data_IF_806407626869
#
_entry.id   IF_806407626869
#
_cell.length_a   1.000
_cell.length_b   1.000
_cell.length_c   1.000
_cell.angle_alpha   90.00
_cell.angle_beta   90.00
_cell.angle_gamma   90.00
#
_symmetry.space_group_name_H-M   'P 1'
#
loop_
_entity.id
_entity.type
_entity.pdbx_description
1 polymer ?
#
# COMPACT_ATOMS: atom_id res chain seq x y z
N UNK A 1 -1.61 -10.48 -38.46
CA UNK A 1 -1.54 -11.54 -37.49
C UNK A 1 -0.69 -10.67 -35.81
N UNK A 2 -0.76 -9.96 -35.47
CA UNK A 2 -0.22 -9.71 -34.43
C UNK A 2 -0.11 -10.36 -32.90
N UNK A 3 1.01 -10.67 -32.85
CA UNK A 3 1.47 -11.66 -31.76
C UNK A 3 0.88 -11.01 -30.75
N UNK A 4 -0.39 -11.59 -30.18
CA UNK A 4 -0.39 -11.28 -28.26
C UNK A 4 0.56 -12.08 -27.41
N UNK A 5 1.38 -11.01 -26.73
CA UNK A 5 2.19 -11.33 -25.72
C UNK A 5 1.62 -11.49 -24.55
N UNK A 6 2.07 -12.83 -24.38
CA UNK A 6 1.92 -12.81 -22.31
C UNK A 6 3.01 -13.08 -22.01
N UNK A 7 3.22 -12.28 -20.72
CA UNK A 7 4.51 -11.83 -19.86
C UNK A 7 4.24 -12.65 -18.53
N UNK A 8 4.91 -13.06 -18.26
CA UNK A 8 4.99 -13.64 -16.47
C UNK A 8 5.69 -12.52 -15.94
N UNK A 9 4.81 -12.02 -14.38
CA UNK A 9 6.55 -10.73 -13.97
C UNK A 9 6.10 -11.73 -12.68
N UNK A 10 7.35 -11.60 -12.08
CA UNK A 10 7.50 -12.17 -10.47
C UNK A 10 8.02 -10.85 -9.84
N UNK A 11 6.78 -10.36 -8.63
CA UNK A 11 7.66 -9.91 -7.68
C UNK A 11 8.30 -10.47 -6.03
N UNK A 12 8.92 -10.15 -5.74
CA UNK A 12 9.55 -10.76 -5.05
C UNK A 12 9.88 -10.11 -3.65
N UNK A 13 9.52 -10.30 -2.60
CA UNK A 13 9.75 -9.84 -0.71
C UNK A 13 10.74 -10.66 -0.15
N UNK A 14 11.70 -10.26 -0.31
CA UNK A 14 13.41 -10.32 0.54
C UNK A 14 13.63 -9.90 1.68
N UNK A 15 13.67 -10.46 2.73
CA UNK A 15 14.96 -9.63 3.57
C UNK A 15 16.32 -9.84 3.92
N UNK A 16 16.30 -8.19 3.20
CA UNK A 16 17.47 -8.35 3.17
C UNK A 16 17.99 -7.00 3.73
N UNK A 17 19.07 -6.51 4.60
CA UNK A 17 19.77 -5.69 5.25
C UNK A 17 20.89 -4.82 4.09
N UNK A 18 20.27 -3.93 3.22
CA UNK A 18 21.51 -3.18 2.50
C UNK A 18 21.89 -1.89 2.95
N UNK A 19 22.01 -1.31 3.71
CA UNK A 19 22.67 -0.02 3.48
C UNK A 19 23.02 0.46 2.07
N UNK A 20 22.17 0.46 1.06
CA UNK A 20 23.01 1.44 -0.04
C UNK A 20 21.73 3.34 -0.05
N UNK A 21 21.78 4.10 0.25
CA UNK A 21 21.24 5.63 -0.17
C UNK A 21 21.27 5.45 -1.23
N UNK A 22 20.31 5.88 -1.89
CA UNK A 22 19.79 6.68 -3.81
C UNK A 22 18.71 7.43 -3.38
N UNK A 23 18.85 8.63 -3.48
CA UNK A 23 17.66 9.80 -3.49
C UNK A 23 17.24 9.60 -4.50
N UNK A 24 15.99 8.92 -4.39
CA UNK A 24 14.89 8.59 -5.06
C UNK A 24 14.02 9.22 -5.10
N UNK A 25 12.68 10.01 -5.18
CA UNK A 25 11.24 10.32 -4.67
C UNK A 25 10.19 9.07 -4.51
N UNK A 26 9.51 9.44 -3.79
CA UNK A 26 8.02 8.39 -3.59
C UNK A 26 7.64 8.19 -4.82
N UNK A 27 7.43 6.91 -5.55
CA UNK A 27 7.24 6.83 -6.66
C UNK A 27 5.37 6.88 -6.66
N UNK A 28 4.99 7.96 -7.21
CA UNK A 28 3.29 8.15 -7.39
C UNK A 28 2.77 8.23 -9.04
N UNK A 29 1.40 7.80 -9.14
CA UNK A 29 0.27 7.88 -10.21
C UNK A 29 1.07 6.68 -11.16
N UNK A 30 1.40 6.93 -12.16
CA UNK A 30 1.87 5.96 -13.48
C UNK A 30 3.41 5.38 -12.84
N UNK A 31 4.46 6.22 -12.32
CA UNK A 31 5.20 5.62 -12.22
C UNK A 31 6.17 4.88 -10.79
N UNK A 32 4.89 4.22 -9.92
CA UNK A 32 4.24 3.15 -8.97
C UNK A 32 3.74 2.30 -9.72
N UNK A 33 3.46 2.29 -10.67
CA UNK A 33 2.91 1.05 -11.37
C UNK A 33 3.87 0.06 -12.06
N UNK A 34 3.83 -1.27 -12.46
CA UNK A 34 4.29 -2.32 -13.38
C UNK A 34 3.18 -1.84 -14.70
N UNK A 35 3.78 -1.76 -15.73
CA UNK A 35 2.78 -2.05 -16.93
C UNK A 35 1.17 -2.62 -17.47
N UNK A 36 0.92 -3.28 -16.17
CA UNK A 36 -0.13 -3.79 -16.29
C UNK A 36 -1.82 -3.12 -14.98
N UNK A 37 -2.89 -3.35 -15.52
CA UNK A 37 -3.74 -3.05 -14.64
C UNK A 37 -4.69 -4.27 -14.42
N UNK A 38 -5.78 -4.24 -13.21
CA UNK A 38 -7.05 -5.32 -13.29
C UNK A 38 -8.07 -4.66 -14.06
N UNK A 39 -8.63 -4.79 -14.70
CA UNK A 39 -9.48 -4.12 -15.84
C UNK A 39 -11.12 -4.12 -15.17
N UNK A 40 -11.86 -5.59 -14.66
CA UNK A 40 -12.70 -5.44 -13.94
C UNK A 40 -12.27 -5.05 -12.14
N UNK A 41 -11.83 -4.18 -11.67
CA UNK A 41 -11.30 -4.53 -10.41
C UNK A 41 -12.38 -3.85 -9.69
N UNK A 42 -13.96 -3.66 -10.35
CA UNK A 42 -15.27 -3.93 -9.24
C UNK A 42 -15.74 -5.46 -8.73
N UNK A 43 -14.91 -6.20 -9.62
CA UNK A 43 -15.58 -7.69 -9.36
C UNK A 43 -14.74 -8.79 -9.35
N UNK A 44 -13.34 -7.99 -8.77
CA UNK A 44 -11.86 -9.29 -8.91
C UNK A 44 -12.44 -10.95 -8.13
N UNK A 45 -12.36 -11.97 -8.71
CA UNK A 45 -12.63 -13.05 -8.67
C UNK A 45 -11.50 -13.70 -7.91
N UNK A 46 -11.55 -14.25 -6.87
CA UNK A 46 -10.19 -14.73 -5.61
C UNK A 46 -10.49 -16.09 -5.42
N UNK A 47 -9.31 -16.84 -4.87
CA UNK A 47 -10.21 -17.61 -3.88
C UNK A 47 -8.49 -17.75 -2.97
N UNK A 48 -8.52 -18.29 -1.84
CA UNK A 48 -7.53 -18.59 -1.02
C UNK A 48 -7.62 -20.25 -0.56
N UNK A 49 -6.44 -20.51 -0.61
CA UNK A 49 -6.29 -21.84 -0.52
C UNK A 49 -5.92 -22.14 0.79
N UNK A 50 -6.82 -22.70 1.97
CA UNK A 50 -7.10 -22.87 3.26
C UNK A 50 -5.96 -24.41 3.93
N UNK A 51 -5.56 -25.00 3.12
CA UNK A 51 -4.68 -26.08 3.35
C UNK A 51 -3.55 -25.98 4.19
N UNK A 52 -3.07 -24.91 4.17
CA UNK A 52 -2.07 -24.42 4.84
C UNK A 52 -2.25 -23.59 6.23
N UNK A 53 -2.56 -24.27 7.90
CA UNK A 53 -3.15 -23.49 8.54
C UNK A 53 -1.31 -23.52 9.47
N UNK A 54 -1.15 -22.82 10.15
CA UNK A 54 -0.21 -22.95 11.11
C UNK A 54 -0.42 -23.05 12.36
N UNK A 55 0.22 -23.46 13.78
CA UNK A 55 0.54 -23.14 14.62
C UNK A 55 0.00 -22.17 15.76
N UNK A 56 0.84 -21.30 15.27
CA UNK A 56 0.85 -19.79 15.56
C UNK A 56 0.32 -18.86 14.72
N UNK A 57 -0.22 -18.68 13.74
CA UNK A 57 -1.07 -17.54 13.02
C UNK A 57 -1.52 -18.27 11.26
N UNK A 58 -2.34 -18.18 11.34
CA UNK A 58 -3.24 -18.82 10.06
C UNK A 58 -3.27 -18.11 8.84
N UNK A 59 -2.56 -17.97 7.82
CA UNK A 59 -2.02 -17.17 6.82
C UNK A 59 -3.12 -17.30 5.83
N UNK A 60 -4.39 -17.94 5.89
CA UNK A 60 -5.86 -17.55 5.23
C UNK A 60 -6.52 -16.61 5.27
N UNK A 61 -5.80 -16.16 7.12
CA UNK A 61 -6.74 -14.79 7.48
C UNK A 61 -5.83 -13.50 7.30
N UNK A 62 -4.31 -13.46 7.44
CA UNK A 62 -3.52 -12.58 6.63
C UNK A 62 -4.19 -12.22 5.27
N UNK A 63 -4.68 -13.39 4.50
CA UNK A 63 -5.09 -12.93 3.32
C UNK A 63 -6.54 -12.32 3.19
N UNK A 64 -7.34 -12.72 4.77
CA UNK A 64 -8.40 -12.18 4.22
C UNK A 64 -8.23 -10.80 4.84
N UNK A 65 -7.48 -10.61 6.16
CA UNK A 65 -7.11 -8.84 6.03
C UNK A 65 -6.82 -8.17 4.98
N UNK A 66 -5.91 -8.97 3.66
CA UNK A 66 -5.60 -8.01 3.23
C UNK A 66 -6.32 -7.96 2.40
N UNK A 67 -7.46 -8.68 1.74
CA UNK A 67 -8.56 -7.90 0.95
C UNK A 67 -9.64 -7.20 1.57
N UNK A 68 -9.84 -7.24 2.34
CA UNK A 68 -10.74 -6.44 3.60
C UNK A 68 -10.13 -5.30 3.58
N UNK A 69 -8.93 -5.35 3.67
CA UNK A 69 -8.01 -3.68 3.87
C UNK A 69 -7.71 -3.19 2.50
N UNK A 70 -8.08 -3.72 1.12
CA UNK A 70 -7.77 -3.26 -0.10
C UNK A 70 -9.34 -2.62 -0.24
N UNK A 71 -9.99 -3.42 0.05
CA UNK A 71 -11.49 -2.98 -0.42
C UNK A 71 -12.05 -1.80 0.81
N UNK A 72 -11.72 -2.04 2.18
CA UNK A 72 -11.88 -0.71 2.95
C UNK A 72 -11.70 0.63 2.94
N UNK A 73 -9.86 0.10 2.31
CA UNK A 73 -8.92 1.23 2.30
C UNK A 73 -9.14 1.97 1.05
N UNK A 74 -9.73 1.58 -0.08
CA UNK A 74 -10.15 2.35 -1.34
C UNK A 74 -11.41 2.37 -1.77
N UNK A 75 -12.20 2.24 -0.28
CA UNK A 75 -13.66 2.80 -0.03
C UNK A 75 -14.60 2.38 -1.19
N UNK A 76 -14.62 0.82 -0.97
CA UNK A 76 -15.22 0.33 -1.83
C UNK A 76 -15.42 0.31 -3.24
N UNK A 77 -14.03 0.91 -3.71
CA UNK A 77 -14.13 0.97 -5.44
C UNK A 77 -13.35 -0.43 -5.74
N UNK A 78 -12.39 -0.98 -5.31
CA UNK A 78 -12.21 -2.62 -5.06
C UNK A 78 -12.67 -3.53 -4.58
N UNK A 79 -13.52 -4.19 -5.68
CA UNK A 79 -14.38 -5.05 -4.45
C UNK A 79 -13.71 -6.38 -4.72
N UNK A 80 -13.83 -7.50 -3.97
CA UNK A 80 -13.62 -9.09 -4.17
C UNK A 80 -14.68 -10.02 -4.42
N UNK A 81 -14.84 -11.06 -4.96
CA UNK A 81 -15.55 -11.82 -5.29
C UNK A 81 -15.05 -13.57 -4.75
N UNK A 82 -15.42 -13.92 -3.60
CA UNK A 82 -14.89 -15.45 -3.49
C UNK A 82 -15.44 -16.47 -4.61
N UNK A 83 -14.26 -16.88 -5.57
CA UNK A 83 -14.60 -17.79 -7.00
C UNK A 83 -13.81 -19.01 -6.58
N UNK A 84 -14.48 -20.12 -6.85
CA UNK A 84 -13.61 -21.19 -7.58
C UNK A 84 -12.85 -21.01 -9.27
N UNK A 85 -11.88 -22.24 -8.82
CA UNK A 85 -11.38 -22.16 -10.15
C UNK A 85 -12.19 -22.45 -11.28
N UNK A 86 -12.03 -22.28 -12.82
CA UNK A 86 -11.65 -21.87 -13.13
C UNK A 86 -11.34 -19.98 -13.44
N UNK A 87 -11.88 -19.60 -12.77
CA UNK A 87 -12.89 -18.14 -13.08
C UNK A 87 -11.84 -17.19 -11.89
N UNK A 88 -10.87 -18.00 -11.05
CA UNK A 88 -10.27 -16.82 -10.36
C UNK A 88 -9.24 -16.21 -10.80
N UNK A 89 -9.16 -14.59 -10.63
CA UNK A 89 -8.23 -13.76 -11.36
C UNK A 89 -6.61 -13.99 -10.05
N UNK A 90 -7.06 -13.82 -9.07
CA UNK A 90 -5.91 -13.83 -8.03
C UNK A 90 -5.87 -14.85 -7.00
N UNK A 91 -5.15 -16.11 -6.93
CA UNK A 91 -5.28 -17.00 -5.98
C UNK A 91 -4.12 -16.74 -5.16
N UNK A 92 -4.73 -16.97 -3.84
CA UNK A 92 -3.56 -16.79 -2.72
C UNK A 92 -3.58 -17.87 -1.83
N UNK A 93 -2.28 -18.01 -1.41
CA UNK A 93 -1.94 -19.34 -0.88
C UNK A 93 -0.90 -19.63 -0.13
N UNK A 94 -0.16 -20.61 0.22
CA UNK A 94 1.30 -20.36 1.05
C UNK A 94 1.95 -21.88 0.85
N UNK A 95 3.12 -21.64 1.08
CA UNK A 95 3.95 -22.71 0.55
C UNK A 95 5.03 -22.88 1.95
N UNK A 96 5.58 -24.26 2.03
CA UNK A 96 6.98 -24.67 2.95
C UNK A 96 7.26 -24.37 2.30
N UNK A 97 8.54 -24.04 1.91
CA UNK A 97 10.39 -24.44 1.31
C UNK A 97 11.66 -23.80 1.89
N UNK A 98 11.92 -24.51 2.36
CA UNK A 98 13.16 -24.01 2.82
C UNK A 98 14.57 -24.01 1.70
N UNK A 99 14.16 -23.91 0.46
CA UNK A 99 15.04 -23.68 -0.44
C UNK A 99 14.45 -22.66 -0.94
N UNK A 100 13.30 -21.68 -0.69
CA UNK A 100 13.54 -20.16 -1.11
C UNK A 100 13.45 -19.37 0.33
N UNK A 101 14.37 -18.24 -0.25
CA UNK A 101 14.42 -17.42 0.70
C UNK A 101 13.43 -16.13 0.90
N UNK A 102 12.54 -16.04 -0.16
CA UNK A 102 11.61 -14.95 -0.06
C UNK A 102 10.70 -15.42 1.31
N UNK A 103 9.66 -14.06 1.41
CA UNK A 103 8.74 -13.82 2.87
C UNK A 103 7.74 -14.56 1.84
N UNK A 104 7.17 -13.72 0.90
CA UNK A 104 6.44 -13.37 0.00
C UNK A 104 6.45 -13.48 -1.71
N UNK A 105 5.52 -13.88 -2.54
CA UNK A 105 5.87 -14.01 -4.17
C UNK A 105 4.72 -13.97 -4.55
N UNK A 106 4.46 -12.94 -5.38
CA UNK A 106 3.58 -12.95 -6.25
C UNK A 106 3.76 -12.76 -7.77
N UNK A 107 3.21 -13.84 -8.61
CA UNK A 107 3.51 -14.20 -9.97
C UNK A 107 1.82 -13.80 -10.92
N UNK A 108 2.36 -12.91 -11.55
CA UNK A 108 0.94 -12.28 -12.56
C UNK A 108 1.25 -12.49 -14.04
N UNK A 109 0.54 -12.97 -14.66
CA UNK A 109 0.56 -13.14 -16.08
C UNK A 109 -0.50 -11.64 -16.64
N UNK A 110 -0.37 -11.60 -17.65
CA UNK A 110 -0.56 -9.89 -18.12
C UNK A 110 -0.93 -10.47 -19.72
N UNK A 111 -1.98 -9.70 -20.14
CA UNK A 111 -2.59 -9.79 -21.54
C UNK A 111 -2.31 -8.05 -21.86
N UNK A 112 -1.56 -8.54 -23.21
CA UNK A 112 -1.36 -6.66 -23.91
C UNK A 112 -2.51 -6.59 -24.79
N UNK A 113 -3.14 -5.88 -25.03
CA UNK A 113 -3.83 -5.85 -26.52
C UNK A 113 -3.39 -4.65 -27.63
N UNK A 114 -4.38 -5.15 -28.37
CA UNK A 114 -3.55 -4.23 -29.74
C UNK A 114 -3.27 -2.60 -29.66
N UNK A 115 -3.84 -1.67 -28.81
CA UNK A 115 -3.70 -0.63 -28.04
C UNK A 115 -2.87 -0.29 -27.03
N UNK A 116 -1.52 -1.65 -26.70
CA UNK A 116 -0.70 -1.58 -26.05
C UNK A 116 -1.16 -1.07 -24.58
N UNK A 117 -2.27 -1.34 -24.57
CA UNK A 117 -2.64 -1.68 -23.08
C UNK A 117 -2.67 -3.07 -22.12
N UNK A 118 -2.23 -3.20 -21.19
CA UNK A 118 -1.97 -4.29 -20.35
C UNK A 118 -2.54 -4.63 -19.59
N UNK A 119 -3.29 -5.87 -19.32
CA UNK A 119 -4.34 -6.51 -18.52
C UNK A 119 -3.82 -7.37 -17.47
N UNK A 120 -4.29 -7.61 -16.10
CA UNK A 120 -3.87 -8.76 -15.29
C UNK A 120 -4.68 -9.62 -15.84
N UNK A 121 -3.88 -10.70 -16.16
CA UNK A 121 -5.48 -12.51 -16.71
C UNK A 121 -5.59 -13.38 -15.36
N UNK A 122 -4.52 -13.15 -14.88
CA UNK A 122 -4.27 -14.10 -13.70
C UNK A 122 -2.76 -13.65 -12.63
N UNK A 123 -3.05 -13.46 -11.28
CA UNK A 123 -1.94 -13.62 -10.22
C UNK A 123 -1.91 -14.75 -9.66
N UNK A 124 -0.82 -15.28 -8.99
CA UNK A 124 -0.22 -16.27 -7.88
C UNK A 124 0.01 -15.47 -6.81
N UNK A 125 -0.06 -15.33 -5.37
CA UNK A 125 0.27 -14.90 -4.53
C UNK A 125 0.60 -15.61 -3.59
N UNK A 126 1.37 -16.14 -2.96
CA UNK A 126 2.47 -16.73 -1.78
C UNK A 126 2.47 -16.29 -0.38
N UNK A 127 2.65 -17.14 0.41
CA UNK A 127 3.52 -16.34 1.45
C UNK A 127 4.44 -17.81 1.86
N UNK A 128 5.73 -17.52 2.48
CA UNK A 128 6.52 -18.82 2.48
C UNK A 128 6.82 -19.14 4.36
N UNK A 129 5.61 -20.38 4.51
CA UNK A 129 5.91 -20.79 5.63
C UNK A 129 6.96 -20.51 6.49
N UNK A 130 8.05 -21.62 5.66
CA UNK A 130 9.51 -21.79 5.95
C UNK A 130 10.29 -20.71 6.60
N UNK A 131 9.89 -19.48 5.88
CA UNK A 131 10.94 -18.24 6.16
C UNK A 131 10.48 -17.49 6.75
N UNK A 132 9.04 -17.28 7.39
CA UNK A 132 7.95 -16.66 7.98
C UNK A 132 8.46 -17.08 9.63
N UNK A 133 8.45 -18.37 9.48
CA UNK A 133 9.01 -19.31 11.23
C UNK A 133 10.46 -18.91 11.36
N UNK A 134 11.49 -18.90 9.88
CA UNK A 134 13.00 -18.67 10.42
C UNK A 134 13.26 -17.42 11.53
N UNK A 135 12.20 -16.47 10.69
CA UNK A 135 12.49 -14.76 11.29
C UNK A 135 11.88 -14.66 12.49
N UNK A 136 10.55 -15.62 12.59
CA UNK A 136 9.69 -15.11 14.03
C UNK A 136 9.07 -14.13 13.90
N UNK A 137 8.16 -14.16 12.54
CA UNK A 137 7.61 -12.95 12.10
C UNK A 137 6.31 -12.26 12.99
N UNK A 138 5.89 -11.63 13.61
CA UNK A 138 4.74 -11.43 14.23
C UNK A 138 3.43 -11.28 12.93
N UNK A 139 2.25 -11.35 13.45
CA UNK A 139 1.25 -11.80 12.72
C UNK A 139 0.51 -10.42 12.11
N UNK A 140 1.24 -8.86 12.83
CA UNK A 140 1.03 -8.11 11.80
C UNK A 140 2.36 -7.74 10.24
N UNK A 141 3.42 -8.03 10.99
CA UNK A 141 4.56 -8.62 9.83
C UNK A 141 3.63 -9.53 8.81
N UNK A 142 2.77 -10.02 9.42
CA UNK A 142 2.40 -11.80 8.45
C UNK A 142 1.46 -10.79 7.21
N UNK A 143 0.47 -10.06 7.89
CA UNK A 143 -0.44 -9.35 7.34
C UNK A 143 0.37 -8.35 6.26
N UNK A 144 1.19 -7.49 6.57
CA UNK A 144 1.98 -6.55 5.90
C UNK A 144 2.55 -7.37 4.98
N UNK A 145 3.57 -8.13 4.95
CA UNK A 145 3.94 -9.24 3.52
C UNK A 145 2.79 -9.98 2.72
N UNK A 146 1.63 -10.24 3.40
CA UNK A 146 0.10 -10.75 2.45
C UNK A 146 -0.41 -9.16 1.37
N UNK A 147 -0.72 -8.15 2.51
CA UNK A 147 -0.70 -6.82 1.79
C UNK A 147 0.30 -6.45 0.65
N UNK A 148 1.60 -6.76 0.96
CA UNK A 148 2.69 -6.31 -0.26
C UNK A 148 2.69 -7.22 -1.40
N UNK A 149 2.15 -8.87 -1.14
CA UNK A 149 2.23 -9.39 -2.72
C UNK A 149 0.86 -9.01 -3.39
N UNK A 150 -0.39 -8.81 -1.94
CA UNK A 150 -1.60 -8.28 -2.85
C UNK A 150 -1.68 -7.13 -4.09
N UNK A 151 -0.28 -5.60 -3.34
CA UNK A 151 -0.20 -5.25 -3.99
C UNK A 151 0.40 -5.26 -5.29
N UNK A 152 0.82 -5.97 -5.27
CA UNK A 152 1.55 -6.34 -6.72
C UNK A 152 1.20 -7.21 -7.67
N UNK A 153 -0.01 -7.60 -7.12
CA UNK A 153 -1.39 -8.52 -7.80
C UNK A 153 -2.43 -7.20 -8.56
N UNK A 154 -2.34 -5.82 -7.84
CA UNK A 154 -2.65 -4.66 -8.50
C UNK A 154 -1.88 -3.61 -9.08
N UNK A 155 -0.65 -4.39 -9.62
CA UNK A 155 0.14 -3.71 -10.41
C UNK A 155 1.34 -2.56 -9.42
N UNK A 156 1.45 -2.84 -8.42
CA UNK A 156 2.08 -1.57 -7.80
C UNK A 156 3.64 -2.04 -7.42
N UNK A 157 4.49 -1.23 -7.45
CA UNK A 157 5.85 -1.74 -7.82
C UNK A 157 6.40 -1.37 -7.18
N UNK A 158 7.49 -1.85 -6.40
CA UNK A 158 8.43 -1.46 -5.10
C UNK A 158 8.70 0.17 -4.52
N UNK A 159 8.46 -0.02 -3.93
CA UNK A 159 9.20 1.92 -3.30
C UNK A 159 10.70 2.02 -3.01
N UNK A 160 11.27 3.26 -3.52
CA UNK A 160 12.50 3.26 -2.97
C UNK A 160 12.64 2.84 -1.13
N UNK A 161 13.86 2.62 -0.91
CA UNK A 161 13.99 2.22 0.44
C UNK A 161 13.95 3.20 1.47
N UNK A 162 14.02 4.49 1.24
CA UNK A 162 14.26 5.60 2.04
C UNK A 162 13.22 6.21 2.26
N UNK A 163 11.39 5.26 1.52
CA UNK A 163 10.20 5.71 1.70
C UNK A 163 10.14 4.52 2.88
N UNK A 164 10.84 3.89 3.32
CA UNK A 164 10.13 2.65 3.38
C UNK A 164 8.67 2.30 5.02
N UNK A 165 8.51 3.47 5.26
CA UNK A 165 8.35 4.08 6.03
C UNK A 165 6.81 4.69 6.19
N UNK A 166 6.88 4.95 4.66
CA UNK A 166 5.44 5.65 4.04
C UNK A 166 4.63 4.38 3.12
N UNK A 167 5.02 3.19 3.20
CA UNK A 167 4.80 2.16 2.04
C UNK A 167 4.71 1.34 2.80
N UNK A 168 3.53 0.03 2.30
CA UNK A 168 3.97 -1.51 2.26
C UNK A 168 4.67 -2.28 1.26
N UNK A 169 4.67 -1.06 0.03
CA UNK A 169 5.24 -1.05 -0.99
C UNK A 169 6.99 -1.61 -1.07
N UNK A 170 7.68 -1.51 0.10
CA UNK A 170 9.19 -1.31 0.56
C UNK A 170 10.00 -3.34 -0.10
N UNK A 171 11.10 -2.88 -0.31
CA UNK A 171 11.51 -4.48 -1.11
C UNK A 171 11.60 -5.49 -0.11
N UNK A 172 11.73 -5.07 1.45
CA UNK A 172 12.31 -6.17 2.18
C UNK A 172 11.18 -5.62 3.92
N UNK A 173 10.79 -6.55 4.28
CA UNK A 173 10.54 -6.09 5.69
C UNK A 173 11.70 -6.11 7.28
N UNK A 174 11.47 -5.00 7.48
CA UNK A 174 11.84 -4.91 9.00
C UNK A 174 11.84 -5.46 10.07
N UNK A 175 11.96 -6.50 10.41
CA UNK A 175 11.01 -7.18 11.44
C UNK A 175 11.84 -6.25 12.90
N UNK A 176 12.67 -5.22 13.34
CA UNK A 176 13.08 -4.74 14.44
C UNK A 176 12.07 -3.54 14.54
N UNK A 177 10.82 -3.23 13.47
CA UNK A 177 10.32 -2.11 13.69
C UNK A 177 8.45 -3.19 13.82
N UNK A 178 8.00 -3.00 14.77
CA UNK A 178 6.91 -2.86 14.80
C UNK A 178 5.94 -2.52 13.46
N UNK A 179 4.98 -3.78 12.64
CA UNK A 179 4.27 -3.80 11.39
C UNK A 179 2.83 -3.33 12.40
N UNK A 180 2.19 -2.13 11.66
CA UNK A 180 0.51 -2.04 12.02
C UNK A 180 -0.56 -3.05 11.20
N UNK A 181 0.83 -3.71 9.85
CA UNK A 181 -0.36 -4.04 9.28
C UNK A 181 -1.73 -3.93 8.06
N UNK A 182 -1.63 -2.39 7.81
CA UNK A 182 -2.23 -1.24 7.53
C UNK A 182 -1.66 -0.75 5.82
N UNK A 183 -2.21 -0.47 4.94
CA UNK A 183 -1.83 0.38 3.65
C UNK A 183 -1.74 1.90 4.23
N UNK A 184 -0.71 1.93 3.76
CA UNK A 184 -0.16 3.63 3.97
C UNK A 184 -1.00 4.49 3.49
N UNK A 185 -0.95 5.92 3.82
CA UNK A 185 -1.37 7.20 2.74
C UNK A 185 -1.10 7.15 0.90
N UNK A 186 0.23 6.94 1.11
CA UNK A 186 0.66 6.61 -0.94
C UNK A 186 0.48 5.21 -1.38
N UNK A 187 0.24 4.49 -0.50
CA UNK A 187 -0.48 3.25 -1.52
C UNK A 187 -1.84 2.93 -1.79
N UNK A 188 -2.80 4.02 -0.62
CA UNK A 188 -4.28 4.12 -0.98
C UNK A 188 -3.96 5.21 -2.57
N UNK A 189 -3.27 5.94 -2.13
CA UNK A 189 -3.10 6.95 -3.48
C UNK A 189 -3.47 6.56 -4.35
N UNK A 190 -1.80 5.48 -4.33
CA UNK A 190 -1.71 4.93 -5.95
C UNK A 190 -3.02 4.06 -6.07
N UNK A 191 -3.49 3.26 -5.53
CA UNK A 191 -4.47 2.48 -5.75
C UNK A 191 -6.03 2.82 -6.38
N UNK A 192 -6.01 4.40 -5.47
CA UNK A 192 -7.20 5.19 -5.95
C UNK A 192 -6.78 5.65 -7.46
N UNK A 193 -5.83 6.08 -7.55
CA UNK A 193 -5.75 6.91 -8.97
C UNK A 193 -5.69 5.53 -9.88
N UNK A 194 -5.26 4.64 -9.74
CA UNK A 194 -5.72 3.59 -10.84
C UNK A 194 -7.17 3.26 -11.20
N UNK A 195 -7.71 3.15 -9.79
CA UNK A 195 -8.82 1.95 -9.64
C UNK A 195 -9.91 2.93 -9.44
N UNK A 196 -9.54 4.04 -9.43
CA UNK A 196 -11.21 4.92 -8.95
C UNK A 196 -11.47 5.36 -9.80
N UNK A 197 -13.01 5.15 -10.59
CA UNK A 197 -13.60 5.47 -11.68
C UNK A 197 -14.01 6.89 -11.31
N UNK A 198 -14.26 7.84 -10.67
CA UNK A 198 -14.76 8.71 -10.03
C UNK A 198 -13.95 9.90 -9.70
N UNK A 199 -13.95 10.76 -10.17
CA UNK A 199 -13.60 12.19 -9.84
C UNK A 199 -14.44 12.66 -8.76
N UNK A 200 -14.04 12.53 -7.35
CA UNK A 200 -15.39 12.97 -6.83
C UNK A 200 -15.13 14.26 -6.26
N UNK A 201 -13.90 14.96 -6.34
CA UNK A 201 -14.26 16.55 -6.08
C UNK A 201 -14.36 17.53 -7.33
N UNK A 202 -14.47 16.66 -8.59
CA UNK A 202 -14.61 17.84 -9.91
C UNK A 202 -15.81 18.88 -9.82
N UNK A 203 -17.10 18.12 -9.42
CA UNK A 203 -18.08 18.90 -9.41
C UNK A 203 -18.25 19.21 -7.87
N UNK A 204 -17.45 19.24 -7.20
CA UNK A 204 -17.24 19.47 -5.85
C UNK A 204 -17.37 21.30 -5.64
N UNK A 205 -18.16 21.45 -4.63
CA UNK A 205 -18.24 23.67 -4.40
C UNK A 205 -16.39 23.63 -4.01
N UNK A 206 -15.65 22.67 -3.28
CA UNK A 206 -14.63 23.04 -3.10
C UNK A 206 -13.35 22.86 -4.26
N UNK A 207 -13.87 22.25 -5.12
CA UNK A 207 -12.85 21.62 -6.32
C UNK A 207 -11.95 22.37 -7.28
N UNK A 208 -11.91 24.23 -6.98
CA UNK A 208 -11.35 25.06 -7.17
C UNK A 208 -10.16 25.12 -6.34
N UNK A 209 -10.30 24.84 -5.34
CA UNK A 209 -9.42 24.90 -4.08
C UNK A 209 -8.70 23.68 -3.78
N UNK A 210 -9.23 22.60 -4.33
CA UNK A 210 -8.52 21.07 -4.44
C UNK A 210 -7.61 21.21 -5.55
N UNK A 211 -8.25 21.65 -6.78
CA UNK A 211 -7.07 21.92 -7.68
C UNK A 211 -5.93 22.58 -7.75
N UNK A 212 -6.30 23.82 -6.86
CA UNK A 212 -4.86 24.84 -6.62
C UNK A 212 -4.25 24.04 -5.60
N UNK A 213 -4.59 23.48 -4.79
CA UNK A 213 -3.90 22.72 -3.60
C UNK A 213 -2.82 21.60 -4.33
N UNK A 214 -3.35 20.89 -5.15
CA UNK A 214 -2.73 19.89 -5.89
C UNK A 214 -1.85 20.14 -7.00
N UNK A 215 -2.40 21.84 -7.87
CA UNK A 215 -1.24 22.47 -8.28
C UNK A 215 -0.27 22.66 -7.49
N UNK A 216 -0.01 23.10 -6.69
CA UNK A 216 0.80 23.99 -5.92
C UNK A 216 1.75 22.76 -4.70
N UNK A 217 1.17 21.69 -4.89
CA UNK A 217 2.03 20.43 -4.42
C UNK A 217 1.66 20.40 -2.80
N UNK A 218 0.54 21.02 -2.43
CA UNK A 218 0.16 21.06 -1.05
C UNK A 218 -0.76 19.40 -0.50
N UNK A 219 -1.08 19.10 -2.13
CA UNK A 219 -1.86 17.93 -1.98
C UNK A 219 -1.70 17.30 -2.86
N UNK A 220 -1.63 15.56 -2.67
CA UNK A 220 -0.76 14.98 -4.04
C UNK A 220 -2.45 14.75 -5.29
N UNK A 221 -1.82 14.83 -6.18
CA UNK A 221 -2.90 14.63 -7.81
C UNK A 221 -4.17 13.57 -7.36
N UNK A 222 -5.19 13.17 -7.28
CA UNK A 222 -5.94 12.53 -6.97
C UNK A 222 -7.53 12.61 -7.64
N UNK A 223 -7.92 11.26 -8.25
CA UNK A 223 -9.35 11.25 -8.95
C UNK A 223 -10.31 11.22 -7.69
N UNK A 224 -9.55 10.64 -6.57
CA UNK A 224 -10.87 10.39 -5.43
C UNK A 224 -9.96 10.89 -3.75
N UNK A 225 -10.50 12.50 -3.87
CA UNK A 225 -10.21 13.50 -2.95
C UNK A 225 -10.73 12.95 -1.19
N UNK A 226 -12.14 12.27 -1.59
CA UNK A 226 -13.00 12.35 -0.52
C UNK A 226 -13.19 14.08 0.42
N UNK A 227 -13.79 15.22 -0.44
CA UNK A 227 -13.83 16.23 -0.05
C UNK A 227 -15.36 16.61 1.16
N UNK A 228 -15.84 15.41 1.23
CA UNK A 228 -16.98 15.26 2.20
C UNK A 228 -16.63 14.30 3.45
N UNK A 229 -15.18 13.91 3.49
CA UNK A 229 -15.15 12.81 4.81
C UNK A 229 -14.31 14.20 5.74
N UNK A 230 -14.74 13.72 7.11
CA UNK A 230 -13.32 14.33 8.44
C UNK A 230 -12.08 13.91 7.95
N UNK A 231 -11.26 15.30 7.64
CA UNK A 231 -9.64 14.81 7.69
C UNK A 231 -8.62 14.21 9.33
N UNK A 232 -8.06 13.66 9.18
CA UNK A 232 -7.19 13.04 10.32
C UNK A 232 -6.69 14.32 10.54
N UNK A 233 -5.87 14.12 11.84
CA UNK A 233 -4.84 15.43 12.17
C UNK A 233 -3.35 14.59 11.80
N UNK A 234 -3.08 13.77 11.30
CA UNK A 234 -2.02 13.40 10.72
C UNK A 234 -1.63 14.54 9.28
N UNK A 235 -2.65 13.57 8.52
CA UNK A 235 -3.60 14.34 7.23
C UNK A 235 -3.66 15.52 6.99
N UNK A 236 -3.61 16.68 8.08
CA UNK A 236 -4.11 18.09 8.23
C UNK A 236 -2.48 18.45 8.34
N UNK A 237 -1.49 18.41 8.95
CA UNK A 237 -0.17 18.86 9.20
C UNK A 237 0.70 18.49 8.21
N UNK A 238 0.31 17.32 7.33
CA UNK A 238 1.16 17.09 6.36
C UNK A 238 0.56 17.96 5.20
N UNK A 239 -0.59 18.69 5.37
CA UNK A 239 -1.01 19.61 4.24
C UNK A 239 -0.21 21.14 4.73
N UNK A 240 -0.02 21.11 5.80
CA UNK A 240 0.43 22.61 6.53
C UNK A 240 2.25 22.38 6.16
N UNK A 241 2.55 21.29 6.30
CA UNK A 241 4.34 21.38 6.15
C UNK A 241 4.51 21.65 4.99
N UNK A 242 3.71 20.81 3.76
CA UNK A 242 3.83 20.94 3.14
C UNK A 242 3.91 22.73 2.03
N UNK A 243 2.38 22.95 2.90
CA UNK A 243 1.85 24.13 2.38
C UNK A 243 3.00 25.38 2.42
N UNK A 244 3.54 25.49 3.93
CA UNK A 244 4.20 26.50 4.17
C UNK A 244 5.76 26.24 4.25
N UNK A 245 6.21 25.14 3.55
CA UNK A 245 7.17 24.79 3.69
C UNK A 245 8.00 24.13 4.62
N UNK A 246 7.35 23.87 5.37
CA UNK A 246 8.52 23.88 7.14
C UNK A 246 9.48 22.48 6.70
N UNK A 247 10.56 23.06 7.48
CA UNK A 247 11.71 21.85 7.67
C UNK A 247 12.01 21.40 9.07
N UNK A 248 12.12 22.56 9.74
CA UNK A 248 12.91 22.11 11.18
C UNK A 248 11.94 21.37 12.07
N UNK A 249 12.68 20.03 12.26
CA UNK A 249 12.45 19.05 12.83
C UNK A 249 13.85 18.55 14.27
N UNK A 250 13.02 17.73 15.34
CA UNK A 250 13.83 18.54 16.89
C UNK A 250 13.80 16.82 17.16
N UNK A 251 13.42 15.79 16.21
CA UNK A 251 13.52 14.22 16.20
C UNK A 251 12.79 13.76 17.43
N UNK A 252 11.79 14.63 17.60
CA UNK A 252 11.02 13.97 18.59
C UNK A 252 9.58 13.32 17.73
N UNK A 253 9.08 12.31 19.05
CA UNK A 253 7.99 11.26 18.52
C UNK A 253 7.38 11.27 19.84
N UNK A 254 6.11 11.73 19.67
CA UNK A 254 5.16 10.68 20.51
C UNK A 254 4.57 9.25 20.87
N UNK A 255 4.65 8.62 21.86
CA UNK A 255 4.49 7.59 21.48
C UNK A 255 3.28 6.67 20.51
N UNK A 256 2.71 7.34 20.20
CA UNK A 256 1.58 6.46 19.22
C UNK A 256 2.16 7.44 17.44
N UNK A 257 2.81 7.93 17.87
CA UNK A 257 3.64 8.47 16.36
C UNK A 257 5.39 7.46 16.36
N UNK A 258 5.07 6.87 16.73
CA UNK A 258 6.83 6.56 16.44
C UNK A 258 6.90 5.62 15.32
N UNK A 259 5.81 4.52 14.82
CA UNK A 259 5.90 3.96 14.00
C UNK A 259 4.65 4.18 13.10
N UNK A 260 3.82 5.54 13.27
CA UNK A 260 3.38 6.07 12.63
C UNK A 260 3.69 6.47 10.96
N UNK A 261 2.80 6.81 10.15
CA UNK A 261 3.48 7.16 8.61
C UNK A 261 3.76 8.42 8.44
N UNK A 262 2.81 9.40 9.78
CA UNK A 262 3.24 10.84 9.57
C UNK A 262 4.37 11.48 10.65
N UNK A 263 5.05 10.60 10.78
CA UNK A 263 5.87 10.77 12.41
C UNK A 263 6.79 12.26 12.38
N UNK A 264 7.11 12.01 10.89
CA UNK A 264 7.78 13.05 10.58
C UNK A 264 7.27 14.64 10.64
N UNK A 265 6.74 14.12 10.04
CA UNK A 265 5.34 15.49 9.33
C UNK A 265 5.09 15.98 10.63
N UNK A 266 4.39 15.43 11.67
CA UNK A 266 4.39 15.38 13.08
C UNK A 266 5.01 16.10 13.75
N UNK A 267 5.96 15.98 13.50
CA UNK A 267 7.61 16.33 14.37
C UNK A 267 7.64 17.91 13.93
N UNK A 268 7.80 18.16 12.43
CA UNK A 268 8.02 19.00 12.19
C UNK A 268 6.88 20.15 12.21
N UNK A 269 5.84 19.72 12.37
CA UNK A 269 4.50 20.56 12.58
C UNK A 269 4.57 21.51 14.27
N UNK A 270 4.56 20.41 15.04
CA UNK A 270 4.97 20.61 16.62
C UNK A 270 6.82 21.30 16.76
N UNK A 271 7.24 21.27 16.08
CA UNK A 271 8.30 21.75 16.40
C UNK A 271 8.52 23.33 15.61
N UNK A 272 7.52 23.65 14.27
CA UNK A 272 7.27 24.50 14.26
C UNK A 272 6.19 25.49 14.82
N UNK A 273 5.53 24.89 15.82
CA UNK A 273 4.18 25.25 16.78
C UNK A 273 3.33 25.25 16.04
N UNK A 274 3.19 24.66 14.93
CA UNK A 274 1.61 24.45 14.04
C UNK A 274 0.70 23.94 14.90
N UNK A 275 1.11 22.75 15.62
CA UNK A 275 0.51 22.30 16.34
C UNK A 275 1.11 21.45 17.84
N UNK A 276 -0.10 21.38 18.31
CA UNK A 276 0.54 20.29 19.37
C UNK A 276 0.09 19.01 20.01
N UNK A 277 0.63 18.39 20.37
CA UNK A 277 0.14 16.80 21.39
C UNK A 277 -1.12 17.20 21.58
N UNK A 278 -2.15 15.87 21.72
CA UNK A 278 -3.22 15.56 22.42
C UNK A 278 -2.88 15.83 24.16
N UNK A 279 -1.54 15.25 24.39
CA UNK A 279 -0.94 15.25 25.96
C UNK A 279 0.96 15.20 25.74
N UNK A 280 1.02 15.16 26.64
CA UNK A 280 2.88 15.30 26.64
C UNK A 280 3.28 14.06 25.70
N UNK A 281 2.73 12.94 25.81
CA UNK A 281 3.25 11.69 25.04
C UNK A 281 2.39 10.99 23.92
N UNK A 282 1.68 12.07 23.44
CA UNK A 282 0.34 11.42 22.62
C UNK A 282 0.17 12.44 21.70
N UNK A 283 -0.11 12.07 20.20
CA UNK A 283 -0.23 13.23 19.38
C UNK A 283 -2.19 12.92 18.72
N UNK A 284 -2.52 11.49 19.06
CA UNK A 284 -3.61 11.18 18.34
C UNK A 284 -3.25 11.22 16.45
N UNK A 285 -2.54 10.87 15.65
CA UNK A 285 -2.44 11.15 14.57
C UNK A 285 -3.57 10.84 13.88
N UNK A 286 -4.33 9.35 14.05
CA UNK A 286 -5.60 9.34 13.66
C UNK A 286 -6.87 10.16 13.91
N UNK A 287 -6.94 10.69 14.93
CA UNK A 287 -8.38 11.56 15.20
C UNK A 287 -9.07 12.41 14.41
N UNK A 288 -9.79 12.23 13.48
CA UNK A 288 -10.25 13.93 13.09
C UNK A 288 -10.56 14.46 13.84
N UNK A 289 -10.82 15.78 12.78
CA UNK A 289 -10.58 17.08 13.19
C UNK A 289 -12.07 17.59 12.51
#
# INVERSE_FOLDING_TARGET
MKIKQIITIISVLILIHINNISYADVLKGDEAYNIFRIKDYKNIKYNIDTNYTDKYYNHTNAWKNAINTFSKDTFGEIKFINSKKPDVIISMTSINSSKEEWLGLSKSTIYTNENNESYLTKSEDYLNQYTIKLFNLSKEHINEVALHELGHSFGLNHQPQEYAHKTIMKPYVDISIPSDGVLKPIDRYNLLYSYSSNNDWKDHWASKNISYAIDNGWIDKTSYFRPKDSITRAEFVEIIDRKFNLKKSSGRAFKDTINHWAKEEIDIAVTNKVCIGTSDYTFSPDKYI
#
